data_IF_149323264827
#
_entry.id   IF_149323264827
#
_cell.length_a   1.000
_cell.length_b   1.000
_cell.length_c   1.000
_cell.angle_alpha   90.00
_cell.angle_beta   90.00
_cell.angle_gamma   90.00
#
_symmetry.space_group_name_H-M   'P 1'
#
loop_
_entity.id
_entity.type
_entity.pdbx_description
1 polymer ?
#
# COMPACT_ATOMS: atom_id res chain seq x y z
N UNK A 1 -6.13 -11.97 41.58
CA UNK A 1 -7.62 -11.50 40.76
C UNK A 1 -6.77 -10.30 40.00
N UNK A 2 -5.53 -10.47 39.11
CA UNK A 2 -5.04 -9.46 38.16
C UNK A 2 -5.42 -10.26 36.56
N UNK A 3 -6.59 -10.75 36.45
CA UNK A 3 -6.43 -11.22 34.59
C UNK A 3 -8.30 -10.33 34.39
N UNK A 4 -7.78 -9.67 33.78
CA UNK A 4 -9.29 -9.14 32.94
C UNK A 4 -8.40 -7.63 32.16
N UNK A 5 -8.25 -8.24 30.52
CA UNK A 5 -8.06 -7.04 30.00
C UNK A 5 -6.46 -6.68 30.00
N UNK A 6 -5.80 -7.08 29.38
CA UNK A 6 -4.12 -6.34 28.49
C UNK A 6 -3.93 -5.51 27.35
N UNK A 7 -5.00 -5.20 26.43
CA UNK A 7 -5.30 -4.61 24.89
C UNK A 7 -5.62 -3.54 24.94
N UNK A 8 -5.00 -2.54 26.14
CA UNK A 8 -5.41 -0.91 25.85
C UNK A 8 -4.10 -0.64 27.01
N UNK A 9 -2.85 -1.15 26.60
CA UNK A 9 -1.40 -0.46 26.93
C UNK A 9 -1.54 1.05 26.89
N UNK A 10 -2.36 1.38 27.36
CA UNK A 10 -1.35 2.62 28.25
C UNK A 10 0.10 3.60 27.58
N UNK A 11 0.16 3.26 26.60
CA UNK A 11 1.02 3.97 25.57
C UNK A 11 0.49 5.09 24.74
N UNK A 12 1.15 6.58 25.42
CA UNK A 12 1.02 8.15 24.23
C UNK A 12 -0.13 8.46 25.17
N UNK A 13 -0.16 8.59 26.73
CA UNK A 13 -0.30 10.12 27.34
C UNK A 13 0.17 10.19 28.26
N UNK A 14 1.44 9.74 28.44
CA UNK A 14 2.53 10.17 29.00
C UNK A 14 3.13 11.61 28.48
N UNK A 15 2.44 12.75 28.86
CA UNK A 15 3.41 13.89 28.56
C UNK A 15 4.29 14.06 29.72
N UNK A 16 5.60 13.77 29.10
CA UNK A 16 6.75 14.29 30.04
C UNK A 16 6.74 15.56 30.14
N UNK A 17 6.05 16.26 30.77
CA UNK A 17 6.33 17.78 30.89
C UNK A 17 7.81 17.53 31.56
N UNK A 18 9.43 18.45 32.22
CA UNK A 18 10.29 18.36 32.71
C UNK A 18 9.80 18.48 33.54
N UNK A 19 8.65 19.47 33.97
CA UNK A 19 8.45 20.67 35.07
C UNK A 19 7.53 20.14 35.88
N UNK A 20 6.55 19.23 35.07
CA UNK A 20 5.29 18.91 36.12
C UNK A 20 5.12 16.92 35.70
N UNK A 21 5.75 16.79 36.53
CA UNK A 21 5.49 15.41 36.24
C UNK A 21 4.28 14.65 36.87
N UNK A 22 2.87 14.40 36.13
CA UNK A 22 1.86 13.50 36.14
C UNK A 22 1.45 13.84 34.82
N UNK A 23 1.41 12.29 34.22
CA UNK A 23 0.48 11.91 33.10
C UNK A 23 -0.60 11.81 33.01
N UNK A 24 -1.28 12.32 31.94
CA UNK A 24 -3.12 12.60 31.38
C UNK A 24 -3.44 11.66 32.19
N UNK A 25 -3.51 10.34 31.94
CA UNK A 25 -3.35 8.91 32.26
C UNK A 25 -3.70 8.88 33.99
N UNK A 26 -2.40 9.49 34.77
CA UNK A 26 -2.50 9.40 36.37
C UNK A 26 -3.61 10.67 36.62
N UNK A 27 -3.78 11.69 35.95
CA UNK A 27 -4.87 12.67 36.32
C UNK A 27 -6.10 11.95 36.29
N UNK A 28 -6.32 11.25 34.92
CA UNK A 28 -7.63 10.54 34.92
C UNK A 28 -8.08 9.75 35.81
N UNK A 29 -6.66 8.76 36.40
CA UNK A 29 -7.24 7.44 37.11
C UNK A 29 -7.15 8.10 38.63
N UNK A 30 -6.89 9.08 39.44
CA UNK A 30 -6.85 9.64 40.75
C UNK A 30 -8.23 9.92 40.85
N UNK A 31 -9.37 10.34 39.89
CA UNK A 31 -10.32 11.06 40.10
C UNK A 31 -11.34 10.55 40.38
N UNK A 32 -11.90 9.90 41.72
CA UNK A 32 -13.06 9.65 42.25
C UNK A 32 -14.48 10.65 41.65
N UNK A 33 -14.10 11.03 41.34
CA UNK A 33 -15.05 12.28 40.24
C UNK A 33 -15.47 12.65 38.67
N UNK A 34 -16.04 12.42 38.11
CA UNK A 34 -16.08 12.68 36.72
C UNK A 34 -15.42 13.90 36.90
N UNK A 35 -13.71 13.58 35.96
CA UNK A 35 -12.85 14.60 34.90
C UNK A 35 -14.16 15.50 34.26
N UNK A 36 -13.98 16.68 34.84
CA UNK A 36 -14.68 18.00 34.25
C UNK A 36 -13.75 17.98 33.14
N UNK A 37 -13.86 17.73 32.16
CA UNK A 37 -13.21 17.80 30.22
C UNK A 37 -13.84 19.15 30.73
N UNK A 38 -14.86 19.61 30.83
CA UNK A 38 -15.46 21.08 31.04
C UNK A 38 -14.86 21.94 31.41
N UNK A 39 -14.11 22.18 32.53
CA UNK A 39 -13.15 23.06 32.78
C UNK A 39 -12.07 23.41 32.02
N UNK A 40 -11.26 22.25 31.55
CA UNK A 40 -9.78 22.43 30.82
C UNK A 40 -10.24 22.70 29.52
N UNK A 41 -11.60 22.51 28.77
CA UNK A 41 -11.85 22.78 27.49
C UNK A 41 -12.48 24.09 27.60
N UNK A 42 -12.87 25.01 29.21
CA UNK A 42 -13.45 26.40 29.02
C UNK A 42 -12.05 26.95 28.92
N UNK A 43 -10.66 26.51 30.15
CA UNK A 43 -10.04 27.25 30.28
C UNK A 43 -9.04 27.28 28.47
N UNK A 44 -9.31 26.50 27.52
CA UNK A 44 -8.95 26.51 26.41
C UNK A 44 -9.52 27.79 25.61
N UNK A 45 -10.65 27.55 25.94
CA UNK A 45 -11.94 28.75 25.39
C UNK A 45 -11.64 29.95 25.16
N UNK A 46 -10.67 30.32 26.57
CA UNK A 46 -10.88 31.54 26.97
C UNK A 46 -9.69 32.11 26.29
N UNK A 47 -8.55 31.47 25.90
CA UNK A 47 -7.37 31.50 24.74
C UNK A 47 -7.74 31.59 23.71
N UNK A 48 -8.92 30.73 23.09
CA UNK A 48 -9.09 30.91 21.87
C UNK A 48 -10.22 32.01 21.21
N UNK A 49 -10.18 33.19 22.29
CA UNK A 49 -11.58 34.19 22.02
C UNK A 49 -10.73 35.28 21.22
N UNK A 50 -11.22 35.14 19.76
CA UNK A 50 -12.11 36.80 19.13
C UNK A 50 -12.70 36.27 18.22
N UNK A 51 -13.79 35.62 18.04
CA UNK A 51 -15.12 35.63 17.05
C UNK A 51 -16.23 35.91 17.83
N UNK A 52 -16.70 37.06 17.29
CA UNK A 52 -17.96 37.65 18.09
C UNK A 52 -19.20 37.25 17.56
N UNK A 53 -19.72 37.22 19.01
CA UNK A 53 -21.05 36.83 19.31
C UNK A 53 -22.03 37.37 17.95
N UNK A 54 -22.74 36.60 17.60
CA UNK A 54 -24.50 36.50 17.06
C UNK A 54 -24.26 34.78 17.16
N UNK A 55 -25.52 34.59 17.93
CA UNK A 55 -26.81 33.64 17.80
C UNK A 55 -25.89 32.33 18.77
N UNK A 56 -25.91 32.00 20.00
CA UNK A 56 -25.54 30.81 21.02
C UNK A 56 -26.26 29.77 20.70
N UNK A 57 -25.93 29.14 20.01
CA UNK A 57 -26.07 27.44 20.40
C UNK A 57 -24.95 27.08 21.30
N UNK A 58 -25.19 26.10 22.03
CA UNK A 58 -24.03 25.65 23.25
C UNK A 58 -23.38 24.46 22.31
N UNK A 59 -22.14 25.21 22.47
CA UNK A 59 -20.95 24.12 21.94
C UNK A 59 -20.51 22.83 22.19
N UNK A 60 -21.03 21.71 21.84
CA UNK A 60 -21.02 20.60 22.42
C UNK A 60 -19.44 20.11 22.02
N UNK A 61 -19.05 19.29 23.02
CA UNK A 61 -17.55 18.59 23.38
C UNK A 61 -16.69 18.43 22.05
N UNK A 62 -18.04 17.72 21.03
CA UNK A 62 -17.00 17.13 19.74
C UNK A 62 -17.17 18.41 18.78
N UNK A 63 -17.95 19.93 18.95
CA UNK A 63 -17.33 21.27 18.13
C UNK A 63 -16.31 21.32 19.22
N UNK A 64 -15.83 21.32 19.86
CA UNK A 64 -14.73 22.42 20.69
C UNK A 64 -13.40 21.53 20.28
N UNK A 65 -13.48 19.85 20.14
CA UNK A 65 -12.37 18.95 20.02
C UNK A 65 -12.25 19.19 18.44
N UNK A 66 -12.88 19.85 17.15
CA UNK A 66 -12.87 19.81 16.10
C UNK A 66 -12.34 21.08 16.15
N UNK A 67 -12.39 22.24 16.50
CA UNK A 67 -12.09 23.89 16.49
C UNK A 67 -10.53 23.45 17.43
N UNK A 68 -10.52 22.43 18.29
CA UNK A 68 -9.10 22.42 18.70
C UNK A 68 -8.36 21.72 17.24
N UNK A 69 -8.79 20.83 17.27
CA UNK A 69 -8.03 19.83 15.78
C UNK A 69 -7.79 21.12 15.09
N UNK A 70 -8.91 21.80 14.56
CA UNK A 70 -8.37 22.43 13.01
C UNK A 70 -7.38 23.72 13.50
N UNK A 71 -7.36 24.33 14.62
CA UNK A 71 -7.17 25.59 14.64
C UNK A 71 -5.79 26.03 15.67
N UNK A 72 -5.78 24.84 16.80
CA UNK A 72 -4.63 24.85 17.39
C UNK A 72 -3.59 24.98 17.39
N UNK A 73 -2.59 25.95 17.87
CA UNK A 73 -1.25 26.20 16.82
C UNK A 73 -0.31 24.90 17.54
N UNK A 74 -0.50 24.33 18.97
CA UNK A 74 -0.17 23.36 19.57
C UNK A 74 -0.72 21.98 19.32
N UNK A 75 0.68 21.32 18.51
CA UNK A 75 0.21 20.24 17.64
C UNK A 75 -0.09 18.85 18.22
N UNK A 76 0.28 19.13 20.20
CA UNK A 76 -0.33 18.02 21.00
C UNK A 76 -1.40 17.82 20.98
N UNK A 77 -1.95 19.23 21.67
CA UNK A 77 -3.66 19.19 21.50
C UNK A 77 -4.02 18.57 20.79
N UNK A 78 -3.66 18.92 19.11
CA UNK A 78 -4.90 18.83 18.07
C UNK A 78 -4.40 16.99 18.10
N UNK A 79 -3.45 16.42 18.41
CA UNK A 79 -2.98 14.94 18.55
C UNK A 79 -4.59 14.46 19.98
N UNK A 80 -4.32 15.07 20.92
CA UNK A 80 -4.90 14.66 21.79
C UNK A 80 -6.39 14.60 21.40
N UNK A 81 -6.98 15.90 20.72
CA UNK A 81 -8.30 16.23 20.13
C UNK A 81 -8.76 15.33 19.30
N UNK A 82 -7.98 14.85 18.26
CA UNK A 82 -8.24 13.47 16.77
C UNK A 82 -8.33 12.07 18.47
N UNK A 83 -7.32 11.90 19.09
CA UNK A 83 -7.79 10.89 20.08
C UNK A 83 -8.73 10.69 21.07
N UNK A 84 -9.67 11.92 21.92
CA UNK A 84 -10.41 12.13 21.86
C UNK A 84 -11.77 12.17 21.09
N UNK A 85 -11.67 12.46 19.47
CA UNK A 85 -12.75 12.35 18.90
C UNK A 85 -13.23 10.81 18.72
N UNK A 86 -11.61 9.59 18.01
CA UNK A 86 -11.30 8.34 18.31
C UNK A 86 -12.19 7.63 19.32
N UNK A 87 -12.07 8.06 20.33
CA UNK A 87 -12.73 7.30 21.85
C UNK A 87 -14.09 7.95 21.99
N UNK A 88 -14.89 9.30 21.07
CA UNK A 88 -15.97 9.34 21.52
C UNK A 88 -16.80 8.27 20.89
N UNK A 89 -18.59 8.32 22.00
CA UNK A 89 -19.16 7.51 21.15
C UNK A 89 -19.86 8.17 20.07
N UNK A 90 -20.01 9.35 20.63
CA UNK A 90 -20.52 10.47 19.03
C UNK A 90 -20.04 9.76 17.82
N UNK A 91 -20.41 9.72 17.09
CA UNK A 91 -20.45 9.46 15.07
C UNK A 91 -20.90 10.73 14.54
N UNK A 92 -20.20 11.54 14.90
CA UNK A 92 -20.58 13.30 13.76
C UNK A 92 -19.89 13.11 12.93
N UNK A 93 -20.26 13.44 11.19
CA UNK A 93 -19.39 13.59 10.04
C UNK A 93 -18.57 15.01 10.36
N UNK A 94 -17.29 14.78 9.68
CA UNK A 94 -16.32 16.25 9.89
C UNK A 94 -15.95 16.10 8.43
N UNK A 95 -15.65 17.38 8.52
CA UNK A 95 -15.02 17.75 6.61
C UNK A 95 -14.08 16.78 6.58
N UNK A 96 -13.97 16.41 5.49
CA UNK A 96 -12.83 15.21 4.86
C UNK A 96 -11.51 15.77 4.47
N UNK A 97 -11.66 16.96 4.00
CA UNK A 97 -10.42 17.39 3.12
C UNK A 97 -9.94 18.00 4.42
N UNK A 98 -9.93 18.36 5.63
CA UNK A 98 -9.30 18.82 6.71
C UNK A 98 -8.69 17.45 7.00
N UNK A 99 -9.50 16.43 7.54
CA UNK A 99 -8.73 15.39 8.21
C UNK A 99 -7.91 14.48 6.77
N UNK A 100 -7.74 14.65 5.92
CA UNK A 100 -6.72 14.30 4.79
C UNK A 100 -5.88 15.17 4.58
N UNK A 101 -5.85 16.52 4.73
CA UNK A 101 -5.04 17.57 4.71
C UNK A 101 -3.99 17.01 6.24
N UNK A 102 -4.49 16.73 7.10
CA UNK A 102 -4.13 15.86 8.52
C UNK A 102 -3.13 15.08 8.19
N UNK A 103 -3.09 13.89 7.33
CA UNK A 103 -3.26 12.74 7.79
C UNK A 103 -2.05 12.54 6.53
N UNK A 104 -2.24 13.41 5.20
CA UNK A 104 -0.61 13.50 4.71
C UNK A 104 0.04 14.43 5.34
N UNK A 105 -0.17 15.62 5.21
CA UNK A 105 0.74 16.85 5.99
C UNK A 105 0.93 17.47 7.58
N UNK A 106 0.55 16.07 8.44
CA UNK A 106 0.29 16.80 9.46
C UNK A 106 1.67 16.78 10.57
N UNK A 107 1.84 17.65 11.17
CA UNK A 107 3.18 18.57 11.32
C UNK A 107 3.70 16.94 12.47
N UNK A 108 3.27 16.04 12.82
CA UNK A 108 3.90 15.15 13.62
C UNK A 108 3.46 14.36 13.41
N UNK A 109 4.01 12.75 13.21
CA UNK A 109 3.45 11.74 12.97
C UNK A 109 2.12 11.45 13.38
N UNK A 110 2.01 11.17 14.82
CA UNK A 110 1.03 10.89 15.71
C UNK A 110 -0.18 11.48 15.21
N UNK A 111 0.04 12.66 14.75
CA UNK A 111 -1.04 13.39 14.35
C UNK A 111 -1.29 13.03 13.09
N UNK A 112 -0.64 12.87 12.14
CA UNK A 112 -0.92 12.15 10.53
C UNK A 112 -1.53 10.41 11.05
N UNK A 113 -1.31 9.58 11.70
CA UNK A 113 -1.74 8.16 12.22
C UNK A 113 -3.10 8.28 12.75
N UNK A 114 -3.79 9.18 13.80
CA UNK A 114 -4.75 9.64 14.01
C UNK A 114 -5.66 10.19 13.48
N UNK A 115 -5.34 11.38 12.39
CA UNK A 115 -6.23 11.89 11.90
C UNK A 115 -6.72 10.45 10.74
N UNK A 116 -5.51 9.75 9.73
CA UNK A 116 -6.01 8.69 9.19
C UNK A 116 -6.55 8.09 9.46
N UNK A 117 -6.57 7.53 10.74
CA UNK A 117 -7.57 6.47 11.72
C UNK A 117 -9.38 7.22 11.54
N UNK A 118 -9.55 8.88 12.05
CA UNK A 118 -10.48 9.13 12.27
C UNK A 118 -10.79 9.50 10.52
N UNK A 119 -10.45 9.52 9.88
CA UNK A 119 -10.85 9.65 8.44
C UNK A 119 -11.27 8.52 8.10
N UNK A 120 -11.10 6.78 8.03
CA UNK A 120 -11.71 5.97 7.65
C UNK A 120 -13.11 5.59 8.65
N UNK A 121 -12.91 6.12 10.51
CA UNK A 121 -14.02 6.49 10.84
C UNK A 121 -15.41 7.34 10.25
N UNK A 122 -14.83 8.59 9.71
CA UNK A 122 -15.81 9.62 9.38
C UNK A 122 -16.28 8.96 7.80
N UNK A 123 -16.28 8.33 7.06
CA UNK A 123 -16.63 7.90 5.73
C UNK A 123 -18.40 7.47 6.26
N UNK A 124 -18.16 6.55 7.75
CA UNK A 124 -19.80 5.77 8.31
C UNK A 124 -20.81 7.10 8.10
N UNK A 125 -20.67 8.36 9.17
CA UNK A 125 -21.34 8.96 9.22
C UNK A 125 -21.97 9.69 8.33
N UNK A 126 -20.89 10.08 7.30
CA UNK A 126 -20.77 10.57 5.72
C UNK A 126 -21.98 10.18 5.00
N UNK A 127 -21.78 8.31 4.74
CA UNK A 127 -22.94 7.86 4.05
C UNK A 127 -24.09 8.16 4.53
N UNK A 128 -24.39 8.29 6.14
CA UNK A 128 -25.34 8.69 6.42
C UNK A 128 -26.27 9.84 6.66
N UNK A 129 -25.65 11.11 6.62
CA UNK A 129 -26.05 12.30 6.13
C UNK A 129 -25.94 12.89 4.60
N UNK A 130 -26.97 13.43 4.62
CA UNK A 130 -27.61 14.09 3.39
C UNK A 130 -26.93 14.83 2.91
N UNK A 131 -26.11 15.60 3.76
CA UNK A 131 -25.34 17.04 3.34
C UNK A 131 -24.19 16.55 2.71
N UNK A 132 -24.05 15.30 2.68
CA UNK A 132 -22.26 14.61 2.43
C UNK A 132 -22.12 13.81 1.44
N UNK A 133 -23.68 13.55 1.04
CA UNK A 133 -23.40 12.25 -0.20
C UNK A 133 -23.22 12.81 -1.35
N UNK A 134 -22.88 13.55 -1.81
CA UNK A 134 -22.16 14.38 -3.23
C UNK A 134 -20.84 14.68 -3.08
N UNK A 135 -19.91 14.17 -2.26
CA UNK A 135 -18.66 14.33 -1.55
C UNK A 135 -18.24 13.29 -0.68
N UNK A 136 -19.21 11.59 -0.97
CA UNK A 136 -18.62 10.79 -0.39
C UNK A 136 -17.96 10.21 -1.23
N UNK A 137 -18.28 10.22 -2.75
CA UNK A 137 -17.18 8.92 -3.28
C UNK A 137 -15.14 9.83 -3.69
N UNK A 138 -15.44 11.41 -3.36
CA UNK A 138 -14.17 12.09 -3.70
C UNK A 138 -13.58 11.83 -2.48
N UNK A 139 -14.39 11.56 -1.32
CA UNK A 139 -13.45 11.55 0.27
C UNK A 139 -12.98 10.06 0.21
N UNK A 140 -13.58 8.80 0.14
CA UNK A 140 -13.74 7.55 0.03
C UNK A 140 -12.36 7.33 -0.93
N UNK A 141 -12.05 8.04 -2.03
CA UNK A 141 -10.83 7.87 -3.34
C UNK A 141 -9.47 9.09 -2.11
N UNK A 142 -10.02 9.83 -1.69
CA UNK A 142 -9.26 10.69 -0.76
C UNK A 142 -8.63 9.94 0.52
N UNK A 143 -9.48 8.91 0.68
CA UNK A 143 -8.81 7.91 2.37
C UNK A 143 -8.21 7.13 1.52
N UNK A 144 -8.66 6.10 0.47
CA UNK A 144 -7.80 4.73 -0.19
C UNK A 144 -6.71 5.62 -0.63
N UNK A 145 -6.31 6.99 -1.15
CA UNK A 145 -4.82 7.17 -1.31
C UNK A 145 -4.23 7.76 -0.05
N UNK A 146 -4.60 8.11 1.23
CA UNK A 146 -4.03 8.06 1.77
C UNK A 146 -3.82 6.68 2.63
N UNK A 147 -4.11 5.66 2.46
CA UNK A 147 -4.08 4.30 2.48
C UNK A 147 -2.66 3.59 1.98
N UNK A 148 -2.71 4.25 0.38
CA UNK A 148 -1.70 3.61 -0.26
C UNK A 148 -0.41 4.86 -0.13
N UNK A 149 -0.55 5.62 0.58
CA UNK A 149 0.60 6.67 0.96
C UNK A 149 1.30 6.16 2.05
N UNK A 150 1.04 4.83 3.23
CA UNK A 150 1.14 4.66 4.00
C UNK A 150 1.63 3.80 4.27
N UNK A 151 1.09 2.58 3.34
CA UNK A 151 1.76 0.74 3.24
C UNK A 151 2.73 1.04 2.36
N UNK A 152 3.96 1.93 2.90
CA UNK A 152 5.03 1.71 1.97
C UNK A 152 5.93 1.36 2.89
N UNK A 153 7.40 0.19 2.46
CA UNK A 153 8.26 -0.35 3.30
C UNK A 153 9.09 0.70 4.02
N UNK A 154 8.99 1.73 3.19
CA UNK A 154 9.81 2.96 4.08
C UNK A 154 8.80 3.77 5.37
N UNK A 155 7.69 3.52 5.02
CA UNK A 155 6.85 4.15 5.70
C UNK A 155 7.31 3.40 7.52
N UNK A 156 7.09 3.84 8.69
CA UNK A 156 7.48 3.45 10.08
C UNK A 156 5.90 2.60 10.18
N UNK A 157 6.31 1.50 11.16
CA UNK A 157 6.03 0.49 11.49
C UNK A 157 4.76 1.20 12.00
N UNK A 158 4.34 2.22 12.94
CA UNK A 158 3.30 2.88 13.75
C UNK A 158 2.04 3.66 12.58
N UNK A 159 2.60 4.04 11.52
CA UNK A 159 1.94 4.39 10.58
C UNK A 159 0.89 3.02 9.84
N UNK A 160 1.67 2.42 9.06
CA UNK A 160 1.49 1.00 8.61
C UNK A 160 0.05 0.05 9.54
N UNK A 161 0.19 0.18 10.74
CA UNK A 161 -0.70 -0.21 11.57
C UNK A 161 -1.88 0.98 11.62
N UNK A 162 -1.55 2.45 11.85
CA UNK A 162 -2.65 3.56 11.35
C UNK A 162 -4.05 3.22 10.27
N UNK A 163 -3.11 2.73 8.62
CA UNK A 163 -3.95 1.93 7.92
C UNK A 163 -4.85 1.05 7.93
N UNK A 164 -4.12 0.12 8.77
CA UNK A 164 -5.04 -0.85 9.73
C UNK A 164 -6.02 -0.45 10.13
N UNK A 165 -5.97 0.47 11.63
CA UNK A 165 -7.23 0.84 12.21
C UNK A 165 -7.87 1.33 11.47
N UNK A 166 -7.45 2.35 10.06
CA UNK A 166 -8.53 3.25 9.66
C UNK A 166 -9.34 2.55 8.93
N UNK A 167 -8.82 1.36 8.62
CA UNK A 167 -9.92 0.02 8.15
C UNK A 167 -10.57 -0.36 8.59
N UNK A 168 -10.34 -0.70 9.70
CA UNK A 168 -11.52 -0.99 11.06
C UNK A 168 -12.05 -0.14 11.26
N UNK A 169 -11.66 0.73 11.66
CA UNK A 169 -13.00 1.81 11.81
C UNK A 169 -13.99 2.19 10.73
N UNK A 170 -13.90 1.58 9.33
CA UNK A 170 -14.42 1.72 8.70
C UNK A 170 -15.57 0.55 8.17
N UNK A 171 -15.62 -0.28 9.27
CA UNK A 171 -16.37 -1.68 8.54
C UNK A 171 -17.69 -1.41 8.37
N UNK A 172 -18.17 -0.84 9.29
CA UNK A 172 -19.51 -0.50 9.24
C UNK A 172 -19.96 0.14 7.45
N UNK A 173 -19.51 0.53 6.53
CA UNK A 173 -19.31 1.23 5.19
C UNK A 173 -19.26 -0.09 4.28
N UNK A 174 -18.59 -1.09 4.77
CA UNK A 174 -18.92 -2.27 3.74
C UNK A 174 -19.99 -3.00 4.16
N UNK A 175 -20.62 -3.10 5.32
CA UNK A 175 -21.69 -3.27 5.68
C UNK A 175 -23.23 -3.07 4.67
N UNK A 176 -23.13 -1.82 4.80
CA UNK A 176 -24.31 -1.16 4.50
C UNK A 176 -23.78 -0.05 3.22
N UNK A 177 -23.26 -0.13 2.01
CA UNK A 177 -22.99 0.31 1.11
C UNK A 177 -23.75 0.22 -0.23
N UNK A 178 -23.73 1.37 -1.51
CA UNK A 178 -24.43 0.74 -2.28
C UNK A 178 -23.46 0.03 -3.28
N UNK A 179 -23.88 -0.19 -4.94
CA UNK A 179 -22.87 -0.95 -5.26
C UNK A 179 -21.56 0.34 -6.10
N UNK A 180 -22.32 1.64 -5.91
CA UNK A 180 -21.34 2.32 -6.81
C UNK A 180 -20.25 3.01 -5.32
N UNK A 181 -20.84 3.18 -4.39
CA UNK A 181 -20.05 3.57 -2.74
C UNK A 181 -19.00 2.07 -3.00
N UNK A 182 -19.16 0.73 -3.33
CA UNK A 182 -18.60 -0.64 -3.08
C UNK A 182 -17.31 -0.31 -4.28
N UNK A 183 -17.59 -0.19 -5.51
CA UNK A 183 -16.63 0.21 -6.26
C UNK A 183 -15.61 1.03 -6.06
N UNK A 184 -15.94 1.92 -5.36
CA UNK A 184 -15.07 3.00 -4.70
C UNK A 184 -14.21 2.59 -3.81
N UNK A 185 -14.45 1.17 -3.16
CA UNK A 185 -13.99 1.12 -1.86
C UNK A 185 -13.16 -0.63 -2.29
N UNK A 186 -13.15 -0.65 -3.62
CA UNK A 186 -12.15 -1.75 -4.14
C UNK A 186 -11.00 -1.76 -4.05
N UNK A 187 -9.80 -0.32 -4.22
CA UNK A 187 -8.87 -0.72 -3.84
C UNK A 187 -8.13 -0.84 -2.63
N UNK A 188 -9.20 -0.71 -1.02
CA UNK A 188 -8.90 -1.15 -0.02
C UNK A 188 -7.95 -3.00 0.05
N UNK A 189 -8.74 -3.40 -1.00
CA UNK A 189 -8.39 -4.71 -0.79
C UNK A 189 -6.66 -4.86 -1.05
N UNK A 190 -6.67 -3.88 -2.28
CA UNK A 190 -5.22 -4.47 -2.89
C UNK A 190 -4.44 -3.50 -1.48
N UNK A 191 -4.71 -2.62 -0.80
CA UNK A 191 -3.83 -1.99 0.35
C UNK A 191 -3.75 -3.28 1.39
N UNK A 192 -4.51 -3.85 1.76
CA UNK A 192 -4.79 -5.21 2.55
C UNK A 192 -3.57 -6.07 2.19
N UNK A 193 -3.67 -6.47 0.67
CA UNK A 193 -3.22 -7.26 -0.49
C UNK A 193 -1.28 -7.00 0.26
N UNK A 194 -1.10 -5.50 0.32
CA UNK A 194 0.22 -5.17 0.32
C UNK A 194 0.24 -5.37 1.80
N UNK A 195 -0.21 -4.84 2.73
CA UNK A 195 -0.49 -5.39 4.22
C UNK A 195 -0.45 -6.73 4.81
N UNK A 196 -0.61 -7.81 3.84
CA UNK A 196 0.21 -9.27 4.16
C UNK A 196 1.12 -9.37 3.53
N UNK A 197 2.13 -8.58 2.74
CA UNK A 197 3.03 -8.81 2.18
C UNK A 197 4.42 -8.16 2.91
N UNK A 198 3.92 -7.48 4.32
CA UNK A 198 4.96 -6.76 4.78
C UNK A 198 5.72 -7.12 5.47
N UNK A 199 7.20 -6.85 6.36
CA UNK A 199 8.41 -7.55 6.55
C UNK A 199 8.36 -7.56 7.91
N UNK A 200 7.21 -7.17 8.77
CA UNK A 200 6.68 -6.99 10.02
C UNK A 200 5.85 -7.88 10.23
N UNK A 201 5.71 -8.63 11.44
CA UNK A 201 4.75 -9.72 11.69
C UNK A 201 3.56 -9.69 12.06
N UNK A 202 3.37 -8.86 12.85
CA UNK A 202 2.48 -8.14 13.29
C UNK A 202 1.51 -7.09 12.34
N UNK A 203 1.79 -6.88 11.42
CA UNK A 203 1.27 -6.13 10.61
C UNK A 203 0.76 -7.79 9.61
N UNK A 204 1.09 -8.34 9.14
CA UNK A 204 0.65 -9.26 8.55
C UNK A 204 -0.14 -10.00 9.09
N UNK A 205 -0.47 -10.32 10.58
CA UNK A 205 -1.13 -10.97 10.79
C UNK A 205 -2.59 -10.12 11.17
N UNK A 206 -2.05 -8.68 11.87
CA UNK A 206 -3.51 -7.73 11.87
C UNK A 206 -4.26 -7.86 10.53
N UNK A 207 -3.86 -7.59 9.28
CA UNK A 207 -3.80 -7.60 8.00
C UNK A 207 -5.16 -8.99 7.67
N UNK A 208 -4.75 -10.09 7.73
CA UNK A 208 -5.11 -11.11 7.98
C UNK A 208 -6.29 -11.52 8.84
N UNK A 209 -6.24 -10.92 9.58
CA UNK A 209 -7.31 -10.47 10.41
C UNK A 209 -8.87 -9.73 10.25
N UNK A 210 -8.01 -8.81 9.47
CA UNK A 210 -9.24 -7.76 8.92
C UNK A 210 -9.88 -8.11 7.78
N UNK A 211 -9.00 -8.83 6.48
CA UNK A 211 -9.31 -9.84 5.29
C UNK A 211 -10.36 -10.46 6.01
N UNK A 212 -10.32 -11.56 6.97
CA UNK A 212 -11.58 -12.28 7.25
C UNK A 212 -12.57 -11.94 8.03
N UNK A 213 -12.65 -10.81 8.42
CA UNK A 213 -13.70 -10.03 8.53
C UNK A 213 -14.43 -9.55 7.39
N UNK A 214 -13.96 -9.07 6.93
CA UNK A 214 -14.22 -8.05 5.92
C UNK A 214 -15.03 -9.01 4.55
N UNK A 215 -14.35 -10.32 4.69
CA UNK A 215 -15.10 -11.48 3.90
C UNK A 215 -16.32 -12.08 4.49
N UNK A 216 -15.95 -12.05 5.70
CA UNK A 216 -17.17 -12.73 6.65
C UNK A 216 -18.15 -11.73 6.00
N UNK A 217 -18.42 -10.28 6.41
CA UNK A 217 -19.04 -9.35 5.86
C UNK A 217 -19.61 -9.62 4.53
N UNK A 218 -18.95 -9.46 3.67
CA UNK A 218 -19.51 -9.22 1.66
C UNK A 218 -19.75 -10.92 1.62
N UNK A 219 -19.57 -11.86 2.54
CA UNK A 219 -20.55 -13.11 1.97
C UNK A 219 -21.02 -13.37 3.03
N UNK A 220 -21.63 -12.36 3.89
CA UNK A 220 -22.61 -12.87 4.73
C UNK A 220 -22.54 -14.00 5.76
N UNK A 221 -21.42 -14.37 6.29
CA UNK A 221 -20.93 -15.16 7.10
C UNK A 221 -20.92 -15.34 8.07
N UNK A 222 -21.80 -16.27 9.29
CA UNK A 222 -22.10 -16.11 10.68
C UNK A 222 -21.22 -16.15 11.44
N UNK A 223 -20.09 -17.04 11.01
CA UNK A 223 -18.52 -16.90 12.01
C UNK A 223 -17.59 -16.11 11.38
N UNK A 224 -16.30 -15.64 11.78
CA UNK A 224 -15.26 -15.10 11.33
C UNK A 224 -14.24 -16.54 11.30
N UNK A 225 -13.73 -16.86 10.44
CA UNK A 225 -12.59 -18.20 10.16
C UNK A 225 -11.36 -17.12 10.54
N UNK A 226 -10.81 -17.82 11.14
CA UNK A 226 -8.97 -17.42 11.65
C UNK A 226 -7.64 -17.41 10.44
N UNK A 227 -7.43 -16.37 9.90
CA UNK A 227 -6.64 -16.94 8.45
C UNK A 227 -4.89 -16.55 9.24
N UNK A 228 -4.26 -17.53 8.85
CA UNK A 228 -2.64 -17.05 8.42
C UNK A 228 -2.54 -16.16 7.28
N UNK A 229 -1.42 -15.13 7.12
CA UNK A 229 -1.37 -14.04 6.00
C UNK A 229 -1.39 -14.89 4.56
N UNK A 230 -1.03 -16.05 4.49
CA UNK A 230 -0.89 -16.84 2.97
C UNK A 230 -2.50 -17.40 2.70
N UNK A 231 -3.48 -17.32 3.60
CA UNK A 231 -4.27 -18.25 3.37
C UNK A 231 -5.33 -16.89 3.14
N UNK A 232 -5.51 -15.64 4.07
CA UNK A 232 -6.04 -14.29 3.60
C UNK A 232 -5.88 -13.92 1.94
N UNK A 233 -4.43 -14.10 1.75
CA UNK A 233 -4.25 -13.36 0.17
C UNK A 233 -4.96 -14.22 -0.37
N UNK A 234 -4.99 -15.90 -0.72
CA UNK A 234 -5.74 -16.32 -1.76
C UNK A 234 -6.91 -16.16 -1.36
N UNK A 235 -7.86 -15.96 -0.80
CA UNK A 235 -9.02 -16.25 0.19
C UNK A 235 -9.50 -14.75 -0.12
N UNK A 236 -8.64 -13.28 -0.63
CA UNK A 236 -8.56 -11.84 -1.08
C UNK A 236 -8.66 -12.26 -2.85
N UNK A 237 -8.04 -13.23 -3.49
CA UNK A 237 -7.68 -12.77 -4.50
C UNK A 237 -8.84 -13.61 -5.59
N UNK A 238 -9.67 -14.89 -4.50
CA UNK A 238 -10.74 -15.37 -5.19
C UNK A 238 -11.68 -14.31 -4.70
N UNK A 239 -11.77 -13.83 -3.79
CA UNK A 239 -13.33 -12.90 -3.66
C UNK A 239 -13.14 -12.11 -4.84
N UNK A 240 -11.77 -11.33 -5.04
CA UNK A 240 -11.96 -10.18 -6.18
C UNK A 240 -12.58 -10.96 -7.28
N UNK A 241 -11.83 -12.10 -7.84
CA UNK A 241 -12.45 -12.83 -8.89
C UNK A 241 -13.76 -13.09 -8.85
N UNK A 242 -14.57 -13.25 -7.60
CA UNK A 242 -15.54 -13.66 -7.93
C UNK A 242 -16.65 -12.45 -7.66
N UNK A 243 -16.22 -11.22 -7.53
CA UNK A 243 -16.66 -10.07 -7.53
C UNK A 243 -16.57 -9.45 -8.96
N UNK A 244 -15.83 -9.93 -9.74
CA UNK A 244 -15.15 -9.30 -11.43
C UNK A 244 -14.88 -7.90 -10.77
N UNK A 245 -13.71 -7.89 -10.23
CA UNK A 245 -13.20 -6.62 -9.85
C UNK A 245 -11.97 -6.30 -10.90
N UNK A 246 -11.43 -7.76 -11.59
CA UNK A 246 -10.62 -6.97 -12.78
C UNK A 246 -11.76 -6.26 -14.03
N UNK A 247 -12.66 -5.72 -13.67
CA UNK A 247 -13.82 -4.99 -14.40
C UNK A 247 -13.64 -3.74 -14.61
N UNK A 248 -12.84 -3.22 -12.99
CA UNK A 248 -12.91 -2.18 -12.76
C UNK A 248 -10.90 -1.54 -13.25
N UNK A 249 -10.98 -0.57 -13.69
CA UNK A 249 -9.74 0.24 -14.48
C UNK A 249 -8.73 0.45 -13.39
N UNK A 250 -9.06 0.85 -12.10
CA UNK A 250 -8.34 1.42 -11.16
C UNK A 250 -7.46 0.25 -10.42
N UNK A 251 -8.35 -1.24 -10.03
CA UNK A 251 -7.81 -2.31 -9.88
C UNK A 251 -6.63 -2.83 -10.43
N UNK A 252 -7.15 -2.74 -11.96
CA UNK A 252 -6.35 -3.01 -13.11
C UNK A 252 -5.09 -2.50 -13.06
N UNK A 253 -5.33 -0.97 -13.70
CA UNK A 253 -4.28 0.06 -13.02
C UNK A 253 -3.32 -0.36 -11.83
N UNK A 254 -3.57 -0.61 -10.69
CA UNK A 254 -2.59 -0.96 -9.35
C UNK A 254 -2.26 -2.40 -9.65
N UNK A 255 -2.65 -3.20 -9.98
CA UNK A 255 -2.16 -4.66 -9.73
C UNK A 255 -1.29 -4.38 -11.39
N UNK A 256 -1.17 -3.94 -12.32
CA UNK A 256 -0.62 -3.52 -13.37
C UNK A 256 1.04 -3.14 -12.80
N UNK A 257 0.43 -1.68 -12.04
CA UNK A 257 1.71 -1.38 -11.30
C UNK A 257 2.26 -1.86 -10.58
N UNK A 258 1.46 -3.41 -10.22
CA UNK A 258 2.67 -3.94 -9.14
C UNK A 258 3.21 -5.19 -9.91
N UNK A 259 2.60 -5.59 -10.71
CA UNK A 259 3.64 -6.75 -11.66
C UNK A 259 4.65 -5.74 -12.59
N UNK A 260 4.62 -4.93 -12.72
CA UNK A 260 5.59 -4.22 -13.21
C UNK A 260 6.98 -3.51 -12.27
N UNK A 261 6.43 -2.94 -10.77
CA UNK A 261 7.04 -2.65 -9.84
C UNK A 261 7.57 -1.16 -10.56
N UNK A 262 6.50 -0.51 -11.57
CA UNK A 262 6.91 1.33 -11.68
C UNK A 262 5.46 1.67 -11.83
N UNK A 263 5.22 2.55 -11.55
CA UNK A 263 4.09 4.04 -12.26
C UNK A 263 3.89 3.33 -13.51
N UNK A 264 3.09 4.01 -14.08
CA UNK A 264 2.70 3.96 -15.52
C UNK A 264 3.01 5.12 -16.34
N UNK A 265 3.25 5.84 -15.79
CA UNK A 265 3.80 7.44 -16.56
C UNK A 265 5.24 7.03 -16.23
N UNK A 266 5.78 6.23 -15.71
CA UNK A 266 7.24 6.09 -15.52
C UNK A 266 7.89 4.80 -16.50
N UNK A 267 7.42 3.95 -16.88
CA UNK A 267 7.74 2.98 -18.39
C UNK A 267 9.07 2.73 -18.85
N UNK A 268 9.43 4.31 -18.76
CA UNK A 268 10.56 4.09 -19.66
C UNK A 268 11.46 4.04 -18.50
N UNK A 269 11.68 4.00 -17.63
CA UNK A 269 12.61 4.04 -16.21
C UNK A 269 12.92 2.41 -16.22
N UNK A 270 12.60 1.52 -16.64
CA UNK A 270 13.25 -0.05 -16.74
C UNK A 270 13.88 -0.14 -17.33
N UNK A 271 14.55 0.26 -18.69
CA UNK A 271 15.89 0.37 -19.23
C UNK A 271 16.98 1.06 -17.90
N UNK A 272 16.74 2.21 -17.76
CA UNK A 272 17.99 2.49 -16.44
C UNK A 272 17.69 1.80 -15.40
N UNK A 273 16.50 1.50 -14.76
CA UNK A 273 16.65 0.15 -13.70
C UNK A 273 17.42 -1.23 -14.31
N UNK A 274 17.28 -1.87 -15.56
CA UNK A 274 18.09 -2.97 -15.68
C UNK A 274 19.34 -2.86 -16.16
N UNK A 275 19.69 -1.37 -16.61
CA UNK A 275 21.27 -1.41 -16.65
C UNK A 275 22.10 -1.09 -14.93
N UNK A 276 21.40 -0.31 -14.55
CA UNK A 276 21.86 -0.33 -12.93
C UNK A 276 21.84 -1.36 -12.25
N UNK A 277 21.03 -2.84 -12.10
CA UNK A 277 20.57 -3.87 -11.85
C UNK A 277 21.71 -4.72 -12.29
N UNK A 278 22.09 -4.60 -13.93
CA UNK A 278 23.77 -5.23 -14.47
C UNK A 278 24.73 -4.84 -13.84
N UNK A 279 24.76 -4.08 -13.21
CA UNK A 279 26.21 -3.17 -12.91
C UNK A 279 26.13 -3.95 -11.16
N UNK A 280 27.59 -4.44 -11.13
CA UNK A 280 27.87 -5.21 -9.94
C UNK A 280 27.67 -4.30 -8.79
N UNK A 281 26.67 -4.24 -7.51
CA UNK A 281 26.85 -3.77 -6.08
C UNK A 281 27.77 -4.22 -4.96
N UNK A 282 29.23 -3.52 -4.89
CA UNK A 282 29.69 -3.77 -3.79
C UNK A 282 28.97 -3.82 -2.52
N UNK A 283 28.15 -3.02 -2.61
CA UNK A 283 27.33 -2.49 -1.33
C UNK A 283 26.07 -3.90 -0.56
N UNK A 284 26.38 -4.92 -1.46
CA UNK A 284 25.44 -5.95 -0.48
C UNK A 284 25.23 -6.38 0.36
N UNK A 285 26.63 -6.31 1.63
CA UNK A 285 26.17 -6.68 2.85
C UNK A 285 25.01 -5.27 3.83
N UNK A 286 24.87 -4.11 3.22
CA UNK A 286 24.34 -3.15 3.93
C UNK A 286 22.89 -3.20 3.97
N UNK A 287 22.23 -4.13 2.14
CA UNK A 287 21.02 -3.34 2.54
C UNK A 287 20.50 -5.38 2.64
N UNK A 288 20.75 -6.28 1.97
CA UNK A 288 20.32 -7.55 2.30
C UNK A 288 20.01 -8.52 3.90
N UNK A 289 19.85 -7.78 4.89
CA UNK A 289 19.17 -7.78 6.21
C UNK A 289 17.92 -8.20 6.49
N UNK A 290 17.50 -6.87 6.08
CA UNK A 290 15.84 -6.32 6.32
C UNK A 290 14.51 -6.74 5.67
N UNK A 291 14.68 -7.99 4.73
CA UNK A 291 13.12 -8.34 4.14
C UNK A 291 12.93 -9.70 3.80
N UNK A 292 13.78 -10.26 5.09
CA UNK A 292 13.50 -11.81 4.68
C UNK A 292 11.78 -12.64 4.02
N UNK A 293 11.20 -12.00 4.66
CA UNK A 293 10.03 -12.19 4.38
C UNK A 293 9.63 -11.93 2.74
N UNK A 294 10.07 -10.56 2.16
CA UNK A 294 9.35 -10.27 1.14
C UNK A 294 9.83 -11.17 -0.43
N UNK A 295 8.97 -12.02 -0.08
CA UNK A 295 9.32 -12.39 -1.93
C UNK A 295 8.42 -11.90 -3.27
N UNK A 296 9.11 -10.60 -3.66
CA UNK A 296 8.07 -9.61 -4.72
C UNK A 296 7.75 -10.30 -6.00
N UNK A 297 8.08 -11.73 -5.95
CA UNK A 297 7.50 -12.35 -7.54
C UNK A 297 6.78 -13.55 -7.07
N UNK A 298 6.46 -13.80 -5.42
CA UNK A 298 4.95 -14.51 -5.08
C UNK A 298 3.94 -14.57 -5.00
N UNK A 299 3.43 -13.29 -5.26
CA UNK A 299 1.84 -13.13 -6.14
C UNK A 299 1.71 -12.94 -7.30
N UNK A 300 2.65 -12.65 -7.73
CA UNK A 300 2.61 -12.38 -9.41
C UNK A 300 1.61 -13.29 -10.26
N UNK A 301 1.42 -14.48 -9.72
CA UNK A 301 0.61 -15.55 -10.27
C UNK A 301 -1.20 -15.33 -9.76
N UNK A 302 -1.30 -14.48 -8.75
CA UNK A 302 -2.44 -13.79 -8.62
C UNK A 302 -2.76 -13.00 -9.22
N UNK A 303 -1.67 -11.75 -9.24
CA UNK A 303 -2.57 -10.83 -10.17
C UNK A 303 -2.42 -11.40 -11.67
N UNK A 304 -1.37 -11.78 -12.36
CA UNK A 304 -1.98 -12.58 -13.64
C UNK A 304 -3.03 -13.35 -14.06
N UNK A 305 -3.47 -14.63 -13.06
CA UNK A 305 -4.61 -14.87 -12.97
C UNK A 305 -6.25 -13.85 -13.20
N UNK A 306 -6.00 -12.73 -12.13
CA UNK A 306 -6.71 -11.93 -12.05
C UNK A 306 -7.10 -11.01 -12.87
N UNK A 307 -5.96 -10.06 -13.40
CA UNK A 307 -6.01 -9.33 -14.86
C UNK A 307 -6.09 -9.89 -16.12
N UNK A 308 -5.90 -11.76 -15.89
CA UNK A 308 -6.26 -12.51 -17.24
C UNK A 308 -7.67 -12.62 -17.83
N UNK A 309 -8.34 -12.65 -16.30
CA UNK A 309 -10.08 -12.58 -16.59
C UNK A 309 -10.83 -11.39 -17.26
N UNK A 310 -9.74 -10.54 -17.28
CA UNK A 310 -10.98 -8.62 -18.05
C UNK A 310 -10.80 -9.31 -19.53
N UNK A 311 -11.66 -9.12 -20.32
CA UNK A 311 -12.23 -9.05 -21.71
C UNK A 311 -11.44 -7.93 -22.16
N UNK A 312 -11.60 -8.25 -23.52
CA UNK A 312 -11.09 -6.82 -24.51
C UNK A 312 -11.69 -5.76 -24.45
N UNK A 313 -13.13 -5.90 -23.90
CA UNK A 313 -13.86 -4.73 -23.24
C UNK A 313 -13.99 -3.96 -22.14
N UNK A 314 -13.53 -4.86 -21.48
CA UNK A 314 -13.34 -4.91 -19.85
C UNK A 314 -11.80 -4.06 -19.75
N UNK A 315 -10.97 -4.18 -20.44
CA UNK A 315 -9.15 -3.42 -20.59
C UNK A 315 -9.57 -1.96 -21.06
N UNK A 316 -8.87 -1.01 -20.07
CA UNK A 316 -8.74 0.40 -20.77
C UNK A 316 -7.52 -0.34 -21.76
N UNK A 317 -7.58 0.18 -22.99
CA UNK A 317 -6.58 0.64 -24.31
C UNK A 317 -4.98 1.18 -23.53
N UNK A 318 -5.23 2.20 -22.96
CA UNK A 318 -3.74 2.77 -22.37
C UNK A 318 -3.36 2.05 -21.35
N UNK A 319 -4.17 0.75 -20.93
CA UNK A 319 -2.98 -0.03 -19.74
C UNK A 319 -2.77 -1.30 -20.65
N UNK A 320 -3.18 -1.44 -21.88
CA UNK A 320 -2.43 -2.66 -22.69
C UNK A 320 -1.42 -1.79 -23.40
N UNK A 321 -1.36 -0.52 -24.32
CA UNK A 321 -0.24 0.20 -24.36
C UNK A 321 0.53 0.40 -23.77
N UNK A 322 0.93 0.54 -22.28
CA UNK A 322 1.41 0.89 -21.54
C UNK A 322 2.19 -0.23 -20.76
N UNK A 323 1.92 -1.56 -21.05
CA UNK A 323 2.50 -2.93 -20.91
C UNK A 323 2.77 -3.34 -21.95
N UNK A 324 2.56 -2.97 -22.74
CA UNK A 324 3.31 -3.55 -24.28
C UNK A 324 4.85 -2.49 -24.47
N UNK A 325 4.38 -0.92 -24.27
CA UNK A 325 5.48 -0.27 -24.45
C UNK A 325 6.75 -1.13 -23.47
N UNK A 326 6.43 -1.36 -22.17
CA UNK A 326 6.93 -1.73 -20.94
C UNK A 326 7.40 -2.94 -21.62
N UNK A 327 6.82 -4.02 -21.77
CA UNK A 327 7.41 -5.45 -22.95
C UNK A 327 8.71 -5.04 -23.47
N UNK A 328 8.52 -4.31 -24.81
CA UNK A 328 9.24 -3.82 -25.88
C UNK A 328 10.24 -3.42 -24.97
N UNK A 329 10.54 -2.19 -24.25
CA UNK A 329 11.58 -1.25 -24.03
C UNK A 329 12.63 -2.54 -22.70
N UNK A 330 11.85 -3.10 -22.45
CA UNK A 330 12.27 -4.24 -20.92
C UNK A 330 13.29 -5.36 -22.09
N UNK A 331 12.33 -6.08 -22.94
CA UNK A 331 13.35 -6.85 -23.83
C UNK A 331 14.66 -6.55 -24.86
N UNK A 332 14.01 -5.41 -25.17
CA UNK A 332 14.89 -4.63 -26.14
C UNK A 332 16.13 -4.27 -25.58
N UNK A 333 16.15 -3.83 -23.85
CA UNK A 333 17.19 -3.66 -22.61
C UNK A 333 18.07 -4.91 -22.87
N UNK A 334 16.90 -5.95 -22.15
CA UNK A 334 18.09 -7.37 -21.77
C UNK A 334 18.30 -8.02 -23.38
N UNK A 335 17.61 -7.74 -24.50
CA UNK A 335 18.52 -8.02 -25.63
C UNK A 335 19.96 -7.02 -25.81
N UNK A 336 20.30 -6.05 -25.70
CA UNK A 336 20.63 -5.11 -25.82
C UNK A 336 22.06 -5.31 -25.05
N UNK A 337 21.94 -5.95 -23.43
CA UNK A 337 22.60 -6.42 -22.35
C UNK A 337 23.27 -7.76 -22.65
N UNK A 338 22.55 -8.48 -23.57
CA UNK A 338 22.53 -10.03 -23.79
C UNK A 338 24.05 -10.09 -24.62
N UNK A 339 24.06 -9.28 -25.66
CA UNK A 339 24.89 -9.02 -26.81
C UNK A 339 26.25 -8.41 -26.67
N UNK A 340 25.86 -7.64 -25.69
CA UNK A 340 27.34 -6.69 -25.53
C UNK A 340 28.47 -7.59 -24.66
N UNK A 341 27.73 -8.38 -23.93
CA UNK A 341 28.87 -9.96 -22.95
C UNK A 341 29.47 -10.84 -23.93
N UNK A 342 29.05 -10.79 -25.22
CA UNK A 342 29.80 -12.10 -26.36
C UNK A 342 31.29 -11.10 -26.96
N UNK A 343 31.80 -10.01 -26.42
CA UNK A 343 33.14 -9.50 -26.84
C UNK A 343 33.77 -10.70 -26.71
N UNK A 344 34.52 -12.13 -26.49
CA UNK A 344 35.66 -12.97 -26.49
C UNK A 344 36.63 -11.96 -26.59
N UNK A 345 37.46 -12.40 -24.85
CA UNK A 345 39.03 -12.89 -25.12
C UNK A 345 39.08 -14.18 -24.16
N UNK A 346 39.51 -15.21 -24.17
CA UNK A 346 39.87 -15.77 -23.09
C UNK A 346 40.64 -15.90 -22.29
N UNK A 347 39.95 -17.21 -20.93
CA UNK A 347 40.63 -16.61 -19.50
C UNK A 347 39.40 -15.90 -19.05
N UNK A 348 38.29 -16.58 -17.72
CA UNK A 348 37.83 -15.57 -16.70
C UNK A 348 38.53 -14.90 -16.02
N UNK A 349 38.66 -13.62 -16.00
CA UNK A 349 39.43 -12.61 -15.31
C UNK A 349 38.45 -11.19 -15.06
N UNK A 350 38.63 -10.63 -13.24
CA UNK A 350 38.43 -9.33 -12.98
C UNK A 350 39.36 -8.65 -13.98
N UNK A 351 38.97 -7.82 -15.15
CA UNK A 351 39.62 -6.63 -15.31
C UNK A 351 39.31 -5.88 -14.74
N UNK A 352 40.12 -4.99 -13.90
CA UNK A 352 40.00 -4.17 -12.96
C UNK A 352 40.36 -2.77 -13.60
N UNK A 353 40.49 -2.88 -15.01
CA UNK A 353 40.94 -1.42 -15.84
C UNK A 353 39.27 -0.66 -16.63
N UNK A 354 38.46 -2.03 -16.46
CA UNK A 354 37.25 -0.32 -16.86
C UNK A 354 35.82 -0.82 -16.49
N UNK A 355 35.72 -1.03 -14.49
CA UNK A 355 35.48 -1.29 -13.69
C UNK A 355 33.94 -2.00 -14.28
N UNK A 356 33.93 -3.32 -15.05
CA UNK A 356 32.93 -4.17 -15.56
C UNK A 356 33.39 -5.49 -15.64
N UNK A 357 32.91 -6.07 -14.39
CA UNK A 357 33.25 -7.57 -13.97
C UNK A 357 32.77 -8.12 -15.08
N UNK A 358 33.57 -8.93 -15.80
CA UNK A 358 33.44 -10.10 -16.76
C UNK A 358 32.74 -11.23 -16.12
N UNK A 359 31.82 -11.54 -16.08
CA UNK A 359 31.13 -12.45 -15.33
C UNK A 359 31.19 -14.01 -15.78
N UNK A 360 31.65 -14.65 -15.51
CA UNK A 360 31.98 -16.03 -16.32
C UNK A 360 30.98 -17.04 -16.44
N UNK A 361 29.59 -16.50 -16.16
CA UNK A 361 28.40 -17.30 -15.88
C UNK A 361 27.55 -16.62 -17.12
N UNK A 362 28.04 -15.42 -18.03
CA UNK A 362 27.38 -14.63 -18.43
C UNK A 362 26.47 -13.85 -17.47
N UNK A 363 25.74 -12.85 -18.41
CA UNK A 363 24.37 -11.97 -17.47
C UNK A 363 23.30 -13.11 -16.70
N UNK A 364 23.30 -14.16 -17.64
CA UNK A 364 21.84 -14.64 -17.23
C UNK A 364 22.52 -16.26 -16.69
N UNK A 365 23.76 -16.55 -16.28
CA UNK A 365 23.91 -17.86 -15.89
C UNK A 365 23.40 -17.56 -14.54
N UNK A 366 23.77 -19.09 -13.42
CA UNK A 366 23.31 -19.04 -12.13
C UNK A 366 23.75 -18.07 -11.29
N UNK A 367 24.47 -17.41 -11.50
CA UNK A 367 25.28 -16.07 -11.20
C UNK A 367 24.83 -14.77 -12.02
N UNK A 368 23.52 -14.78 -11.79
CA UNK A 368 22.70 -13.33 -12.67
C UNK A 368 23.70 -12.45 -11.64
N UNK A 369 24.29 -11.35 -12.50
CA UNK A 369 25.01 -10.09 -12.07
C UNK A 369 24.78 -9.30 -10.47
N UNK A 370 23.43 -9.66 -10.26
CA UNK A 370 22.92 -9.28 -9.14
C UNK A 370 21.25 -10.02 -9.01
N UNK A 371 20.68 -10.03 -7.70
CA UNK A 371 19.34 -10.64 -7.44
C UNK A 371 18.28 -9.43 -8.60
N UNK A 372 18.65 -8.41 -8.29
CA UNK A 372 18.19 -7.43 -9.14
C UNK A 372 17.98 -7.69 -10.24
N UNK A 373 18.67 -7.79 -10.92
CA UNK A 373 18.43 -8.15 -12.49
C UNK A 373 17.49 -9.71 -12.72
N UNK A 374 17.77 -10.51 -12.24
CA UNK A 374 16.57 -11.56 -12.13
C UNK A 374 15.15 -10.85 -12.17
N UNK A 375 15.04 -10.84 -10.91
CA UNK A 375 13.78 -10.39 -10.60
C UNK A 375 13.31 -9.05 -11.43
N UNK A 376 13.61 -8.23 -11.66
CA UNK A 376 13.21 -7.23 -13.27
C UNK A 376 13.13 -8.07 -14.09
N UNK A 377 13.83 -9.32 -15.03
CA UNK A 377 13.78 -9.56 -15.82
C UNK A 377 12.78 -10.80 -15.88
N UNK A 378 12.07 -11.25 -14.32
CA UNK A 378 11.17 -11.98 -14.58
C UNK A 378 9.52 -11.18 -14.63
N UNK A 379 9.80 -9.92 -14.09
CA UNK A 379 8.91 -9.12 -14.05
C UNK A 379 8.38 -8.48 -15.26
N UNK A 380 9.28 -8.45 -16.52
CA UNK A 380 9.70 -8.26 -18.04
C UNK A 380 8.76 -9.66 -18.39
N UNK A 381 8.74 -10.83 -18.29
CA UNK A 381 8.34 -11.78 -18.52
C UNK A 381 7.49 -12.18 -18.33
N UNK A 382 6.94 -11.44 -17.05
CA UNK A 382 5.55 -11.60 -16.40
C UNK A 382 4.00 -10.75 -16.91
N UNK A 383 4.99 -9.51 -17.55
CA UNK A 383 4.06 -8.54 -18.62
C UNK A 383 4.22 -9.41 -20.03
N UNK A 384 4.64 -9.44 -20.17
CA UNK A 384 4.74 -10.80 -21.49
C UNK A 384 3.68 -11.95 -21.67
N UNK A 385 3.78 -12.56 -20.72
CA UNK A 385 2.48 -13.77 -20.31
C UNK A 385 1.53 -12.85 -20.29
N UNK A 386 1.43 -11.67 -19.24
CA UNK A 386 -0.01 -10.83 -19.31
C UNK A 386 -0.85 -10.52 -20.77
N UNK A 387 0.39 -9.51 -21.87
CA UNK A 387 -0.34 -9.53 -22.88
C UNK A 387 -0.86 -11.05 -23.62
N UNK A 388 0.34 -11.79 -23.70
CA UNK A 388 -0.01 -13.16 -23.76
C UNK A 388 -1.92 -13.83 -24.23
N UNK A 389 -2.24 -13.66 -22.34
CA UNK A 389 -3.07 -14.05 -21.91
C UNK A 389 -4.16 -12.96 -22.37
N UNK A 390 -4.19 -11.76 -23.14
CA UNK A 390 -4.71 -10.82 -23.26
C UNK A 390 -4.97 -10.63 -24.78
N UNK A 391 -4.48 -11.92 -25.90
CA UNK A 391 -4.40 -12.02 -27.01
C UNK A 391 -4.00 -10.57 -27.74
N UNK A 392 -3.10 -9.98 -27.16
CA UNK A 392 -2.60 -9.04 -27.41
C UNK A 392 -1.52 -9.26 -28.71
N UNK A 393 -1.20 -9.32 -30.01
CA UNK A 393 -0.30 -9.73 -31.04
C UNK A 393 0.57 -8.02 -31.51
N UNK A 394 1.48 -8.00 -30.29
CA UNK A 394 2.32 -7.24 -30.89
C UNK A 394 3.67 -7.67 -31.38
N UNK A 395 3.68 -7.27 -32.93
CA UNK A 395 4.69 -8.50 -33.83
C UNK A 395 6.21 -7.91 -33.56
N UNK A 396 6.31 -6.47 -33.47
CA UNK A 396 7.77 -6.31 -32.39
C UNK A 396 7.69 -6.88 -31.09
N UNK A 397 7.04 -6.94 -29.89
CA UNK A 397 7.15 -7.98 -29.00
C UNK A 397 7.58 -9.06 -29.19
N UNK A 398 7.08 -9.52 -30.25
CA UNK A 398 7.04 -11.20 -30.39
C UNK A 398 8.19 -11.77 -31.21
N UNK A 399 9.00 -10.64 -32.13
CA UNK A 399 10.12 -10.47 -32.95
C UNK A 399 11.35 -10.22 -32.10
N UNK A 400 10.98 -9.77 -31.23
CA UNK A 400 12.01 -9.15 -30.21
C UNK A 400 12.21 -10.28 -28.98
N UNK A 401 11.32 -10.93 -28.53
CA UNK A 401 11.50 -12.50 -27.60
C UNK A 401 11.55 -13.68 -28.50
N UNK A 402 11.21 -13.78 -29.55
CA UNK A 402 11.59 -14.61 -30.55
C UNK A 402 13.23 -14.78 -30.81
N UNK A 403 14.06 -13.55 -30.76
CA UNK A 403 15.33 -13.27 -31.15
C UNK A 403 15.94 -14.01 -29.97
N UNK A 404 15.21 -13.36 -28.88
CA UNK A 404 16.34 -13.71 -27.09
C UNK A 404 16.02 -14.82 -27.13
N UNK A 405 14.96 -15.74 -27.20
CA UNK A 405 15.19 -16.91 -27.16
C UNK A 405 16.05 -17.85 -27.94
N UNK A 406 15.80 -17.30 -28.75
CA UNK A 406 16.41 -18.24 -30.11
C UNK A 406 18.35 -18.13 -29.58
N UNK A 407 18.63 -16.97 -29.35
CA UNK A 407 19.55 -16.73 -28.37
C UNK A 407 20.28 -17.04 -27.62
N UNK A 408 19.50 -17.30 -26.55
CA UNK A 408 19.86 -17.92 -25.39
C UNK A 408 19.60 -19.52 -25.41
N UNK A 409 19.21 -20.40 -26.47
CA UNK A 409 19.03 -21.18 -26.70
C UNK A 409 20.57 -21.59 -27.50
N UNK A 410 21.39 -20.98 -27.74
CA UNK A 410 22.58 -21.44 -28.40
C UNK A 410 23.75 -21.93 -27.34
N UNK A 411 24.05 -23.19 -27.73
CA UNK A 411 25.21 -23.68 -27.07
C UNK A 411 26.71 -22.85 -26.71
N UNK A 412 26.44 -21.57 -26.85
CA UNK A 412 27.76 -20.88 -26.66
C UNK A 412 27.10 -19.83 -25.46
N UNK A 413 26.00 -19.94 -25.10
CA UNK A 413 25.57 -18.81 -24.96
C UNK A 413 24.67 -19.63 -23.33
N UNK A 414 24.95 -19.29 -21.86
CA UNK A 414 24.39 -19.65 -21.15
C UNK A 414 23.21 -18.81 -20.22
N UNK A 415 22.04 -18.79 -21.12
CA UNK A 415 20.76 -18.47 -20.18
C UNK A 415 20.38 -18.92 -19.08
N UNK A 416 19.71 -18.59 -18.48
CA UNK A 416 18.89 -19.14 -17.01
C UNK A 416 17.71 -19.84 -17.68
N UNK A 417 17.44 -21.31 -17.76
CA UNK A 417 16.14 -22.12 -18.17
C UNK A 417 15.14 -21.22 -17.38
N UNK A 418 15.03 -21.23 -16.76
CA UNK A 418 13.42 -20.29 -16.45
C UNK A 418 13.49 -19.11 -16.93
N UNK A 419 14.38 -18.19 -17.24
CA UNK A 419 13.86 -17.06 -17.74
C UNK A 419 13.52 -17.53 -19.21
N UNK A 420 13.95 -18.63 -20.27
CA UNK A 420 14.29 -18.84 -21.58
C UNK A 420 12.37 -19.61 -20.83
N UNK A 421 11.92 -20.72 -19.85
CA UNK A 421 10.95 -20.98 -20.19
C UNK A 421 9.78 -19.95 -19.58
N UNK A 422 10.05 -18.67 -19.06
CA UNK A 422 9.12 -18.01 -18.74
C UNK A 422 8.57 -16.57 -19.96
N UNK A 423 9.74 -16.89 -21.48
CA UNK A 423 9.37 -16.00 -22.03
C UNK A 423 8.97 -17.19 -23.68
N UNK A 424 8.82 -18.49 -22.95
CA UNK A 424 8.58 -19.30 -24.01
C UNK A 424 7.15 -19.90 -24.13
N UNK A 425 6.23 -19.18 -22.89
CA UNK A 425 5.00 -19.44 -22.59
C UNK A 425 4.52 -18.08 -22.69
N UNK A 426 3.93 -17.46 -23.21
CA UNK A 426 2.89 -16.73 -23.75
C UNK A 426 1.35 -16.86 -22.91
#
# INVERSE_FOLDING_TARGET
>A
MAVSAPNLACGYLSFHDPDYGVSLSEALAKTNSNVELHKTLRELKDDVDTVSSDEKQPSTAFSVLQEVLNHHDWEWYRVAAVNLLLLSSEKQAMEPTTLAQLASNGPVEPLKESALTLLGRNISPMLNDDSYRSMIHGSIQTWVQELFNNVRDEIPHSSRMAVLRSIEEAYGVFESCDQQVQQTLLPVWIVLQKLLNDDEEDVRSRAACIVAKLLAIEESEREVETFTPLRAERRLFEHLARIEAFTNIEIQRRLLEDVIDLPLEKISNIKERLITANTPNTLLFKIEKQNLYRDELRCMDYYLELLSKATAKDRAAELVDKLTQYVTIGMQTLWDIAQEYQVETGEGGVSLEEGKLKATDGIMGWTTATEEIFVLGMRVANGFKLLGMWDVKSREVGEIVGNFVEYGERDDVKVNSTWLEAFRSP
#
